data_IF_229152018158
#
_entry.id   IF_229152018158
#
_cell.length_a   1.000
_cell.length_b   1.000
_cell.length_c   1.000
_cell.angle_alpha   90.00
_cell.angle_beta   90.00
_cell.angle_gamma   90.00
#
_symmetry.space_group_name_H-M   'P 1'
#
loop_
_entity.id
_entity.type
_entity.pdbx_description
1 polymer ?
#
# COMPACT_ATOMS: atom_id res chain seq x y z
N UNK A 1 1.68 20.05 2.87
CA UNK A 1 2.09 21.23 2.35
C UNK A 1 0.94 22.26 2.78
N UNK A 2 -0.70 21.79 3.10
CA UNK A 2 -1.58 22.89 3.96
C UNK A 2 -0.92 23.29 5.42
N UNK A 3 -0.95 21.99 6.41
CA UNK A 3 -0.35 23.14 7.28
C UNK A 3 1.17 23.98 7.74
N UNK A 4 1.74 23.79 6.76
CA UNK A 4 2.93 24.61 6.63
C UNK A 4 2.26 25.95 5.61
N UNK A 5 1.43 26.27 4.75
CA UNK A 5 0.93 26.86 4.39
C UNK A 5 0.42 27.97 5.58
N UNK A 6 -0.42 27.22 6.63
CA UNK A 6 -1.37 27.88 7.70
C UNK A 6 -0.61 28.47 8.86
N UNK A 7 0.20 27.65 8.89
CA UNK A 7 1.00 27.95 10.34
C UNK A 7 2.06 28.73 9.76
N UNK A 8 2.92 28.60 9.31
CA UNK A 8 4.50 29.34 8.37
C UNK A 8 4.42 30.08 7.49
N UNK A 9 2.47 30.05 6.88
CA UNK A 9 2.67 31.04 5.52
C UNK A 9 3.51 30.60 4.08
N UNK A 10 5.08 28.99 4.02
CA UNK A 10 5.14 28.65 3.43
C UNK A 10 4.71 27.59 2.68
N UNK A 11 5.15 27.57 1.63
CA UNK A 11 4.87 26.42 0.75
C UNK A 11 3.12 26.67 -0.26
N UNK A 12 3.04 27.73 0.26
CA UNK A 12 1.67 28.05 -1.01
C UNK A 12 1.38 27.88 -2.27
N UNK A 13 2.04 27.62 -2.68
CA UNK A 13 2.61 27.25 -4.45
C UNK A 13 2.25 25.89 -4.75
N UNK A 14 3.01 25.30 -3.59
CA UNK A 14 3.09 23.85 -3.43
C UNK A 14 1.53 23.55 -3.26
N UNK A 15 0.84 24.09 -2.12
CA UNK A 15 -0.46 23.97 -1.89
C UNK A 15 -1.17 23.90 -2.82
N UNK A 16 -1.49 24.83 -3.71
CA UNK A 16 -2.30 24.85 -4.68
C UNK A 16 -1.90 24.40 -5.93
N UNK A 17 -0.49 23.78 -6.31
CA UNK A 17 0.07 22.65 -7.00
C UNK A 17 -0.55 21.23 -6.54
N UNK A 18 -0.46 20.98 -5.56
CA UNK A 18 -0.79 19.52 -5.51
C UNK A 18 -2.32 19.29 -4.60
N UNK A 19 -2.87 20.54 -5.19
CA UNK A 19 -4.80 20.59 -4.86
C UNK A 19 -5.16 20.36 -6.35
N UNK A 20 -4.34 21.34 -7.22
CA UNK A 20 -4.99 21.18 -9.05
C UNK A 20 -4.34 19.57 -9.11
N UNK A 21 -3.63 19.46 -8.94
CA UNK A 21 -3.24 17.90 -9.12
C UNK A 21 -4.11 16.95 -8.87
N UNK A 22 -4.22 16.43 -7.47
CA UNK A 22 -4.96 15.63 -6.84
C UNK A 22 -6.67 15.32 -7.34
N UNK A 23 -7.28 16.97 -7.80
CA UNK A 23 -8.17 16.91 -8.94
C UNK A 23 -8.05 16.01 -10.59
N UNK A 24 -7.61 16.75 -10.93
CA UNK A 24 -6.80 16.37 -12.62
C UNK A 24 -6.80 15.06 -12.46
N UNK A 25 -5.88 14.36 -11.43
CA UNK A 25 -5.52 12.81 -11.85
C UNK A 25 -6.61 12.45 -11.37
N UNK A 26 -7.36 12.53 -10.28
CA UNK A 26 -9.31 11.75 -10.09
C UNK A 26 -9.48 11.76 -11.20
N UNK A 27 -10.05 12.75 -12.27
CA UNK A 27 -10.87 12.60 -13.45
C UNK A 27 -9.75 11.90 -14.63
N UNK A 28 -8.34 12.16 -14.85
CA UNK A 28 -7.96 11.34 -15.29
C UNK A 28 -8.07 9.94 -14.90
N UNK A 29 -8.21 9.39 -13.43
CA UNK A 29 -8.69 7.83 -13.20
C UNK A 29 -9.94 7.62 -13.55
N UNK A 30 -10.72 8.58 -13.51
CA UNK A 30 -12.19 7.80 -13.98
C UNK A 30 -12.26 8.17 -15.62
N UNK A 31 -11.65 8.04 -16.41
CA UNK A 31 -11.13 8.42 -17.81
C UNK A 31 -11.01 7.08 -17.78
N UNK A 32 -9.63 6.44 -17.31
CA UNK A 32 -9.32 5.28 -17.41
C UNK A 32 -9.91 4.00 -17.54
N UNK A 33 -10.59 4.17 -15.88
CA UNK A 33 -11.75 3.23 -15.90
C UNK A 33 -12.51 3.19 -17.07
N UNK A 34 -13.45 4.19 -17.06
CA UNK A 34 -14.62 4.21 -18.26
C UNK A 34 -14.09 4.26 -19.81
N UNK A 35 -12.63 4.39 -19.92
CA UNK A 35 -12.25 4.27 -21.61
C UNK A 35 -12.44 2.77 -21.74
N UNK A 36 -12.37 1.51 -21.14
CA UNK A 36 -12.04 0.80 -22.09
C UNK A 36 -10.93 0.18 -22.32
N UNK A 37 -9.93 1.08 -22.13
CA UNK A 37 -8.66 1.06 -22.84
C UNK A 37 -7.66 0.17 -22.15
N UNK A 38 -8.13 -0.38 -20.86
CA UNK A 38 -7.26 -1.14 -19.66
C UNK A 38 -8.24 -2.19 -19.50
N UNK A 39 -7.56 -3.60 -20.46
CA UNK A 39 -7.78 -4.92 -19.75
C UNK A 39 -8.22 -5.08 -18.35
N UNK A 40 -8.62 -4.91 -17.45
CA UNK A 40 -8.71 -4.74 -16.27
C UNK A 40 -10.64 -5.19 -15.46
N UNK A 41 -10.75 -6.08 -14.77
CA UNK A 41 -11.76 -6.66 -14.08
C UNK A 41 -12.27 -5.23 -13.19
N UNK A 42 -11.79 -4.17 -13.51
CA UNK A 42 -12.45 -2.97 -13.22
C UNK A 42 -12.64 -1.85 -14.27
N UNK A 43 -12.21 -2.57 -15.73
CA UNK A 43 -13.27 -2.05 -16.67
C UNK A 43 -14.90 -2.32 -17.11
N UNK A 44 -15.60 -1.75 -16.22
CA UNK A 44 -16.77 -1.93 -15.95
C UNK A 44 -18.09 -1.49 -17.54
N UNK A 45 -17.31 -0.65 -18.19
CA UNK A 45 -17.81 -0.13 -19.56
C UNK A 45 -17.26 -0.16 -20.36
N UNK A 46 -16.57 -0.80 -21.54
CA UNK A 46 -16.33 -0.72 -22.43
C UNK A 46 -16.85 0.55 -23.95
N UNK A 47 -16.41 1.75 -23.31
CA UNK A 47 -17.43 3.03 -24.24
C UNK A 47 -15.75 4.21 -24.63
N UNK A 48 -15.33 3.79 -25.91
CA UNK A 48 -14.32 4.40 -26.11
C UNK A 48 -14.85 5.97 -26.92
N UNK A 49 -16.07 6.19 -26.97
CA UNK A 49 -16.66 7.72 -27.21
C UNK A 49 -16.92 8.27 -25.87
N UNK A 50 -17.28 7.95 -24.59
CA UNK A 50 -17.61 8.59 -23.98
C UNK A 50 -16.09 8.65 -22.91
N UNK A 51 -15.38 7.82 -23.07
CA UNK A 51 -13.29 7.79 -22.85
C UNK A 51 -13.11 9.01 -23.18
N UNK A 52 -13.16 8.70 -24.52
CA UNK A 52 -12.15 10.37 -25.37
C UNK A 52 -13.29 11.36 -24.94
N UNK A 53 -14.35 11.21 -24.51
CA UNK A 53 -14.98 12.87 -24.55
C UNK A 53 -14.68 13.31 -22.79
N UNK A 54 -14.10 12.41 -21.99
CA UNK A 54 -13.65 12.79 -20.42
C UNK A 54 -12.41 12.94 -20.52
N UNK A 55 -11.77 12.63 -21.64
CA UNK A 55 -10.42 12.60 -21.62
C UNK A 55 -10.11 14.31 -22.05
N UNK A 56 -10.63 14.13 -23.09
CA UNK A 56 -11.01 16.17 -23.86
C UNK A 56 -11.30 17.19 -22.72
N UNK A 57 -12.34 16.67 -21.75
CA UNK A 57 -12.76 17.40 -21.03
C UNK A 57 -11.67 17.76 -19.25
N UNK A 58 -11.16 16.70 -19.53
CA UNK A 58 -9.82 16.58 -18.02
C UNK A 58 -8.84 17.41 -18.92
N UNK A 59 -8.16 16.91 -20.13
CA UNK A 59 -7.59 17.85 -20.90
C UNK A 59 -7.89 19.26 -20.68
N UNK A 60 -8.89 20.20 -21.28
CA UNK A 60 -9.34 21.03 -21.09
C UNK A 60 -9.23 21.59 -19.92
N UNK A 61 -9.59 21.46 -18.83
CA UNK A 61 -9.69 21.49 -17.04
C UNK A 61 -8.04 21.78 -16.81
N UNK A 62 -7.43 20.67 -17.16
CA UNK A 62 -5.47 20.63 -16.63
C UNK A 62 -5.40 21.71 -17.20
N UNK A 63 -5.43 21.93 -18.69
CA UNK A 63 -4.55 22.88 -19.52
C UNK A 63 -4.77 24.68 -18.95
N UNK A 64 -6.40 24.74 -18.94
CA UNK A 64 -6.79 26.00 -17.98
C UNK A 64 -6.19 26.23 -16.37
N UNK A 65 -6.11 24.91 -15.62
CA UNK A 65 -5.81 25.06 -14.30
C UNK A 65 -4.12 25.24 -13.70
N UNK A 66 -3.44 24.24 -14.65
CA UNK A 66 -2.17 24.80 -14.77
C UNK A 66 -1.69 25.87 -15.37
N UNK A 67 -2.58 26.30 -16.77
CA UNK A 67 -1.93 27.74 -17.39
C UNK A 67 -1.93 29.00 -16.52
N UNK A 68 -3.12 28.71 -15.87
CA UNK A 68 -3.58 29.72 -15.25
C UNK A 68 -2.73 29.88 -13.56
N UNK A 69 -2.45 28.60 -12.92
CA UNK A 69 -1.66 28.56 -11.95
C UNK A 69 -0.17 28.87 -12.16
N UNK A 70 0.45 28.61 -13.51
CA UNK A 70 1.54 29.23 -14.09
C UNK A 70 2.06 30.66 -14.24
N UNK A 71 0.75 31.13 -14.71
CA UNK A 71 0.54 33.00 -14.90
C UNK A 71 0.48 33.61 -13.95
N UNK A 72 0.05 32.63 -12.99
CA UNK A 72 -0.34 33.53 -11.18
C UNK A 72 0.23 33.24 -10.27
N UNK A 73 1.66 31.97 -10.35
CA UNK A 73 2.61 31.64 -9.35
C UNK A 73 3.29 32.50 -9.06
N UNK A 74 3.75 33.86 -9.92
CA UNK A 74 4.65 35.12 -9.35
C UNK A 74 4.01 35.62 -8.21
N UNK A 75 2.70 35.70 -8.27
CA UNK A 75 1.76 36.32 -7.02
C UNK A 75 1.29 35.91 -6.23
N UNK A 76 1.69 34.27 -5.78
CA UNK A 76 1.74 33.81 -4.68
C UNK A 76 2.66 33.64 -3.52
N UNK A 77 3.03 34.72 -3.10
CA UNK A 77 3.89 35.49 -2.18
C UNK A 77 3.66 34.47 -0.91
N UNK A 78 5.01 33.80 -0.64
CA UNK A 78 5.31 33.37 0.63
C UNK A 78 5.47 34.49 1.83
N UNK A 79 4.76 34.79 3.22
CA UNK A 79 5.06 35.12 3.41
C UNK A 79 6.28 35.27 4.61
N UNK A 80 7.05 34.23 4.42
CA UNK A 80 8.49 33.75 5.15
C UNK A 80 9.27 32.51 3.67
N UNK A 81 10.17 32.78 3.97
CA UNK A 81 11.34 31.99 3.55
C UNK A 81 11.35 30.71 3.97
N UNK A 82 11.48 29.40 3.35
CA UNK A 82 11.94 28.27 4.30
C UNK A 82 13.19 28.00 4.78
N UNK A 83 13.35 28.05 6.01
CA UNK A 83 15.16 27.99 7.03
C UNK A 83 15.53 26.67 6.66
N UNK A 84 16.75 26.51 6.18
CA UNK A 84 17.64 25.24 5.83
C UNK A 84 17.15 24.02 7.09
N UNK A 85 16.91 22.88 7.27
CA UNK A 85 16.87 22.28 8.05
C UNK A 85 15.49 22.08 9.43
N UNK A 86 15.13 22.94 8.95
CA UNK A 86 13.66 23.21 9.88
C UNK A 86 12.50 22.38 9.56
N UNK A 87 11.10 22.21 9.98
CA UNK A 87 10.36 21.45 9.49
C UNK A 87 9.75 21.81 8.08
N UNK A 88 9.31 22.80 7.82
CA UNK A 88 8.66 22.89 6.33
C UNK A 88 9.75 22.86 5.44
N UNK A 89 11.33 22.86 5.44
CA UNK A 89 12.39 22.30 4.41
C UNK A 89 12.10 20.26 4.82
N UNK A 90 11.75 20.60 5.66
CA UNK A 90 11.54 18.35 5.21
C UNK A 90 10.28 18.36 4.74
N UNK A 91 9.15 18.73 5.21
CA UNK A 91 8.00 18.86 4.31
C UNK A 91 8.10 19.05 2.74
N UNK A 92 9.27 20.31 2.58
CA UNK A 92 9.19 20.52 0.65
C UNK A 92 9.80 19.34 0.28
N UNK A 93 10.95 18.77 1.09
CA UNK A 93 11.82 17.65 0.61
C UNK A 93 10.89 15.97 0.45
N UNK A 94 9.83 16.25 1.65
CA UNK A 94 8.39 14.42 1.35
C UNK A 94 7.47 15.15 0.27
N UNK A 95 7.30 16.57 -0.02
CA UNK A 95 6.89 16.75 -1.45
C UNK A 95 7.17 16.39 -2.58
N UNK A 96 8.57 16.32 -2.63
CA UNK A 96 9.32 15.97 -3.55
C UNK A 96 9.56 14.45 -3.34
N UNK A 97 9.18 13.85 -3.01
CA UNK A 97 9.46 12.23 -2.70
C UNK A 97 7.95 12.10 -3.25
N UNK A 98 7.01 12.68 -2.26
CA UNK A 98 5.63 12.01 -2.86
C UNK A 98 5.01 12.21 -4.81
N UNK A 99 5.26 13.63 -5.21
CA UNK A 99 5.55 13.67 -6.37
C UNK A 99 6.15 12.75 -7.19
N UNK A 100 7.51 12.35 -6.88
CA UNK A 100 8.15 11.05 -7.41
C UNK A 100 7.33 9.83 -7.62
N UNK A 101 7.25 9.30 -6.34
CA UNK A 101 6.10 8.70 -6.14
C UNK A 101 5.04 8.17 -7.21
N UNK A 102 4.06 9.59 -6.68
CA UNK A 102 2.88 9.70 -7.64
C UNK A 102 3.55 9.88 -9.65
N UNK A 103 4.37 10.18 -10.00
CA UNK A 103 5.03 9.99 -11.47
C UNK A 103 5.13 8.66 -11.40
N UNK A 104 6.37 7.95 -10.85
CA UNK A 104 6.44 6.81 -11.25
C UNK A 104 5.20 5.21 -11.13
N UNK A 105 3.75 6.04 -10.51
CA UNK A 105 2.52 5.01 -10.55
C UNK A 105 1.82 5.68 -11.76
N UNK A 106 2.12 6.85 -12.30
CA UNK A 106 1.96 7.28 -13.43
C UNK A 106 2.01 6.30 -14.59
N UNK A 107 4.00 6.43 -14.84
CA UNK A 107 4.51 5.85 -15.68
C UNK A 107 3.90 4.48 -15.51
N UNK A 108 3.93 3.76 -14.78
CA UNK A 108 3.67 2.41 -14.32
C UNK A 108 2.41 1.75 -15.15
N UNK A 109 1.10 3.07 -14.76
CA UNK A 109 -0.28 2.82 -15.21
C UNK A 109 -0.19 3.24 -17.02
N UNK A 110 0.88 3.98 -17.23
CA UNK A 110 0.38 4.61 -18.83
C UNK A 110 1.44 3.52 -19.63
N UNK A 111 2.62 2.80 -19.40
CA UNK A 111 3.15 2.02 -19.79
C UNK A 111 2.81 0.65 -20.87
N UNK A 112 2.14 0.51 -20.15
CA UNK A 112 1.54 -0.73 -21.00
C UNK A 112 0.00 -0.18 -21.79
N UNK A 113 -0.36 0.99 -21.71
CA UNK A 113 -0.95 1.44 -22.73
C UNK A 113 -0.39 2.38 -24.01
N UNK A 114 1.11 3.04 -23.75
CA UNK A 114 1.87 3.10 -24.37
C UNK A 114 2.18 2.11 -25.75
N UNK A 115 2.65 0.56 -25.09
CA UNK A 115 3.01 -0.26 -25.47
C UNK A 115 1.92 -0.61 -26.42
N UNK A 116 0.51 -1.21 -26.11
CA UNK A 116 -0.14 -1.31 -26.71
C UNK A 116 -0.10 -0.76 -27.88
N UNK A 117 -0.80 1.03 -27.88
CA UNK A 117 -0.98 1.66 -28.87
C UNK A 117 0.09 1.51 -29.75
N UNK A 118 1.36 1.72 -29.63
CA UNK A 118 2.53 1.67 -30.44
C UNK A 118 2.88 0.58 -31.07
N UNK A 119 3.46 -0.32 -30.37
CA UNK A 119 3.99 -1.53 -30.76
C UNK A 119 2.76 -2.82 -30.77
N UNK A 120 1.49 -2.63 -30.24
CA UNK A 120 0.63 -3.64 -30.72
C UNK A 120 1.01 -4.99 -29.45
N UNK A 121 1.65 -4.77 -28.39
CA UNK A 121 2.17 -5.66 -27.01
C UNK A 121 1.60 -5.20 -26.05
N UNK A 122 0.59 -6.24 -25.61
CA UNK A 122 0.46 -6.20 -24.18
C UNK A 122 1.63 -6.68 -23.10
N UNK A 123 2.17 -5.35 -22.56
CA UNK A 123 2.61 -5.70 -21.04
C UNK A 123 2.10 -5.28 -20.36
N UNK A 124 2.08 -5.99 -19.05
CA UNK A 124 2.13 -6.11 -17.72
C UNK A 124 2.87 -5.43 -16.61
N UNK A 125 2.53 -4.40 -15.59
CA UNK A 125 3.71 -3.60 -14.92
C UNK A 125 3.20 -4.60 -13.65
N UNK A 126 3.88 -4.93 -12.91
CA UNK A 126 3.65 -5.95 -11.72
C UNK A 126 3.92 -5.38 -10.43
N UNK A 127 3.87 -5.91 -8.97
CA UNK A 127 4.91 -5.79 -8.27
C UNK A 127 6.34 -5.67 -8.35
N UNK A 128 7.02 -5.96 -9.16
CA UNK A 128 8.70 -6.00 -8.88
C UNK A 128 8.98 -4.40 -9.52
N UNK A 129 8.02 -3.92 -10.44
CA UNK A 129 8.58 -2.33 -10.79
C UNK A 129 8.26 -1.79 -9.55
N UNK A 130 7.16 -1.55 -9.09
CA UNK A 130 6.81 -0.85 -8.09
C UNK A 130 8.03 -1.30 -6.98
N UNK A 131 8.37 -1.99 -6.64
CA UNK A 131 8.79 -2.50 -5.08
C UNK A 131 10.31 -1.71 -5.19
N UNK A 132 11.19 -2.08 -6.50
CA UNK A 132 12.16 -1.65 -6.97
C UNK A 132 12.00 0.22 -7.10
N UNK A 133 11.24 0.65 -7.11
CA UNK A 133 10.96 2.13 -7.32
C UNK A 133 10.73 2.43 -5.22
N UNK A 134 9.99 1.68 -5.27
CA UNK A 134 9.08 2.68 -3.76
C UNK A 134 10.31 2.15 -2.43
N UNK A 135 11.04 1.07 -2.68
CA UNK A 135 11.66 0.63 -1.21
C UNK A 135 12.69 1.76 -0.55
N UNK A 136 13.01 2.10 -2.16
CA UNK A 136 14.49 3.07 -1.72
C UNK A 136 13.88 4.27 -1.14
N UNK A 137 12.81 4.98 -1.94
CA UNK A 137 11.75 6.53 -1.75
C UNK A 137 11.44 6.31 -0.50
N UNK A 138 11.03 5.18 0.35
CA UNK A 138 10.22 4.39 1.73
C UNK A 138 11.54 4.89 2.41
N UNK A 139 12.69 4.54 2.52
CA UNK A 139 14.08 4.19 3.08
C UNK A 139 14.31 6.00 2.90
N UNK A 140 14.34 6.68 2.36
CA UNK A 140 15.16 8.12 1.94
C UNK A 140 13.33 8.87 2.87
N UNK A 141 12.23 8.28 2.90
CA UNK A 141 10.99 9.19 3.50
C UNK A 141 11.20 8.84 5.19
N UNK A 142 11.48 7.33 5.49
CA UNK A 142 11.93 7.11 6.48
C UNK A 142 13.29 8.20 7.23
N UNK A 143 14.12 8.40 6.73
CA UNK A 143 15.72 8.95 7.17
C UNK A 143 15.11 10.27 7.26
N UNK A 144 14.02 11.28 6.44
CA UNK A 144 13.56 12.24 6.80
C UNK A 144 12.88 12.48 7.96
N UNK A 145 11.58 11.63 8.12
CA UNK A 145 10.63 11.47 9.05
C UNK A 145 12.03 11.85 10.60
N UNK A 146 12.47 10.84 10.79
CA UNK A 146 13.58 10.57 11.62
C UNK A 146 14.04 11.94 12.21
N UNK A 147 14.75 12.36 10.42
CA UNK A 147 15.15 13.70 11.02
C UNK A 147 14.74 14.78 11.47
N UNK A 148 13.06 14.81 11.02
CA UNK A 148 12.50 16.18 11.23
C UNK A 148 11.86 16.02 12.65
N UNK A 149 11.88 14.66 13.39
CA UNK A 149 11.24 14.57 14.20
C UNK A 149 11.68 15.57 15.72
N UNK A 150 12.82 16.18 15.49
CA UNK A 150 13.90 16.84 16.54
C UNK A 150 13.31 18.35 16.13
N UNK A 151 13.05 18.62 14.27
CA UNK A 151 13.02 19.76 13.88
C UNK A 151 11.81 20.58 14.71
N UNK A 152 12.51 21.89 13.96
CA UNK A 152 10.99 22.72 14.77
C UNK A 152 10.64 24.00 13.45
N UNK A 153 9.80 24.76 14.06
CA UNK A 153 9.50 25.66 12.90
C UNK A 153 10.09 26.89 12.52
N UNK A 154 10.48 27.40 11.54
CA UNK A 154 11.07 28.37 11.22
C UNK A 154 12.78 28.49 12.32
N UNK A 155 13.37 27.28 12.21
CA UNK A 155 14.08 27.47 13.12
C UNK A 155 15.50 26.35 12.43
N UNK A 156 16.45 27.12 12.81
CA UNK A 156 17.90 25.68 11.93
C UNK A 156 17.93 25.00 13.01
N UNK A 157 18.10 23.18 12.11
CA UNK A 157 18.51 22.50 12.72
C UNK A 157 19.81 22.34 13.11
N UNK A 158 20.37 21.45 14.23
CA UNK A 158 21.69 20.91 14.21
C UNK A 158 21.69 19.41 14.44
N UNK A 159 22.50 18.93 13.35
CA UNK A 159 22.55 17.63 12.59
C UNK A 159 23.11 17.07 14.07
N UNK A 160 23.91 17.30 14.63
CA UNK A 160 24.35 16.74 15.81
C UNK A 160 23.24 16.29 16.73
N UNK A 161 22.76 16.95 16.62
CA UNK A 161 21.49 17.39 18.30
C UNK A 161 20.32 15.90 18.09
N UNK A 162 20.10 15.64 16.40
CA UNK A 162 19.32 14.94 16.21
C UNK A 162 20.31 13.54 16.47
N UNK A 163 21.14 13.14 15.58
CA UNK A 163 22.04 11.87 15.36
C UNK A 163 22.11 11.10 16.95
N UNK A 164 22.17 12.00 17.73
CA UNK A 164 23.07 11.64 19.37
C UNK A 164 21.29 10.66 19.63
N UNK A 165 20.06 11.24 19.31
CA UNK A 165 19.24 10.77 19.67
C UNK A 165 18.90 9.14 18.73
N UNK A 166 18.96 9.41 17.43
CA UNK A 166 19.11 8.28 16.53
C UNK A 166 19.71 7.07 16.65
N UNK A 167 20.59 7.17 17.55
CA UNK A 167 21.78 5.72 17.35
C UNK A 167 20.92 4.99 18.37
N UNK A 168 20.25 4.73 19.14
CA UNK A 168 19.08 3.75 19.92
C UNK A 168 18.04 3.61 19.04
N UNK A 169 17.25 4.01 18.16
CA UNK A 169 16.20 3.71 17.27
C UNK A 169 17.08 3.04 16.05
N UNK A 170 18.63 3.44 15.86
CA UNK A 170 19.11 2.77 14.34
C UNK A 170 19.58 1.22 14.88
N UNK A 171 19.92 1.67 16.12
CA UNK A 171 20.52 -0.20 16.99
C UNK A 171 19.52 -1.21 16.83
N UNK A 172 17.98 -0.57 17.26
CA UNK A 172 16.97 -1.87 17.34
C UNK A 172 16.54 -2.29 16.27
N UNK A 173 16.71 -1.25 15.05
CA UNK A 173 16.27 -1.30 13.72
C UNK A 173 16.92 -2.44 12.87
N UNK A 174 18.26 -2.12 12.89
CA UNK A 174 19.19 -3.23 12.60
C UNK A 174 19.58 -4.70 13.37
N UNK A 175 18.88 -4.61 14.61
CA UNK A 175 19.20 -6.01 15.41
C UNK A 175 17.49 -6.33 15.19
N UNK A 176 16.42 -5.85 15.07
CA UNK A 176 15.75 -6.39 14.68
C UNK A 176 15.20 -6.87 13.41
N UNK A 177 16.08 -6.19 11.91
CA UNK A 177 16.00 -6.44 11.26
C UNK A 177 16.64 -7.47 10.78
N UNK A 178 17.77 -7.72 11.59
CA UNK A 178 18.64 -9.00 11.42
C UNK A 178 18.27 -10.47 11.63
N UNK A 179 17.55 -10.45 12.98
CA UNK A 179 16.75 -11.24 13.71
C UNK A 179 16.13 -12.09 12.61
N UNK A 180 15.30 -11.32 12.08
CA UNK A 180 14.24 -11.40 10.89
C UNK A 180 14.91 -12.22 9.88
N UNK A 181 16.06 -11.20 9.53
CA UNK A 181 16.84 -12.25 8.27
C UNK A 181 17.41 -13.55 8.81
N UNK A 182 18.19 -14.00 10.09
CA UNK A 182 18.68 -15.04 10.95
C UNK A 182 17.51 -16.29 11.46
N UNK A 183 16.54 -16.01 11.39
CA UNK A 183 15.27 -16.59 11.63
C UNK A 183 14.69 -17.23 10.70
N UNK A 184 14.35 -16.83 9.27
CA UNK A 184 13.55 -16.85 8.05
C UNK A 184 14.26 -17.75 7.17
N UNK A 185 14.31 -19.12 7.15
CA UNK A 185 14.67 -20.06 6.42
C UNK A 185 15.30 -19.71 5.22
N UNK A 186 14.35 -19.17 4.13
CA UNK A 186 14.93 -18.29 3.12
C UNK A 186 15.25 -17.12 2.69
N UNK A 187 16.04 -16.57 1.88
CA UNK A 187 16.84 -15.42 1.49
C UNK A 187 15.69 -14.15 1.27
N UNK A 188 16.06 -13.71 2.42
CA UNK A 188 15.22 -12.05 2.30
C UNK A 188 16.05 -11.31 1.57
N UNK A 189 14.92 -10.69 0.63
CA UNK A 189 15.74 -9.80 -0.26
C UNK A 189 16.13 -8.05 0.22
N UNK A 190 16.91 -7.52 -0.75
CA UNK A 190 17.25 -6.43 -0.21
C UNK A 190 16.12 -5.28 0.10
N UNK A 191 14.96 -5.59 -1.17
CA UNK A 191 13.95 -4.50 -0.86
C UNK A 191 13.64 -4.92 0.11
N UNK A 192 13.00 -6.16 0.80
CA UNK A 192 12.10 -6.96 1.52
C UNK A 192 13.20 -6.36 2.86
N UNK A 193 14.41 -6.20 2.83
CA UNK A 193 14.89 -5.77 4.14
C UNK A 193 14.89 -4.21 4.01
N UNK A 194 15.14 -3.12 3.16
CA UNK A 194 14.57 -1.79 3.15
C UNK A 194 13.57 -1.36 3.56
N UNK A 195 12.75 -2.05 3.38
CA UNK A 195 11.09 -2.28 3.24
C UNK A 195 10.93 -2.10 4.73
N UNK A 196 11.48 -3.26 5.86
CA UNK A 196 11.14 -3.94 7.25
C UNK A 196 12.41 -2.87 7.81
N UNK A 197 13.55 -2.50 7.75
CA UNK A 197 14.22 -1.68 8.28
C UNK A 197 13.45 -0.33 8.61
N UNK A 198 12.64 0.15 7.63
CA UNK A 198 12.21 1.53 7.37
C UNK A 198 11.14 1.15 8.18
N UNK A 199 10.39 0.53 8.59
CA UNK A 199 9.17 0.30 9.22
C UNK A 199 9.39 -0.17 11.03
N UNK A 200 10.34 -0.83 11.06
CA UNK A 200 11.10 -0.99 12.32
C UNK A 200 11.52 0.27 12.85
N UNK A 201 12.14 1.09 12.01
CA UNK A 201 13.13 2.68 12.40
C UNK A 201 12.25 3.93 12.56
N UNK A 202 10.86 3.76 12.02
CA UNK A 202 9.82 4.86 12.53
C UNK A 202 9.55 4.25 14.05
N UNK A 203 8.70 3.19 13.84
CA UNK A 203 8.26 2.91 15.31
C UNK A 203 9.50 3.00 16.39
N UNK A 204 10.41 2.33 16.16
CA UNK A 204 11.29 2.94 17.35
C UNK A 204 11.66 4.22 17.66
N UNK A 205 11.80 5.38 16.58
CA UNK A 205 11.86 6.71 16.55
C UNK A 205 10.93 7.38 17.47
N UNK A 206 9.54 7.28 16.59
CA UNK A 206 8.34 7.37 17.79
C UNK A 206 7.78 6.35 19.48
N UNK A 207 8.41 5.45 19.15
CA UNK A 207 8.56 4.73 20.72
C UNK A 207 9.50 5.49 21.58
N UNK A 208 10.61 5.59 21.29
CA UNK A 208 12.11 6.12 21.82
C UNK A 208 11.55 7.57 22.43
N UNK A 209 10.83 8.23 21.49
CA UNK A 209 10.45 9.59 21.85
C UNK A 209 9.36 9.29 22.82
N UNK A 210 8.45 8.90 22.51
CA UNK A 210 7.28 8.97 23.57
C UNK A 210 7.94 9.04 25.04
N UNK A 211 8.77 7.60 25.80
CA UNK A 211 9.15 7.24 26.18
C UNK A 211 9.67 8.57 27.37
N UNK A 212 11.31 8.93 26.76
CA UNK A 212 11.93 10.16 26.34
C UNK A 212 10.70 11.00 27.01
N UNK A 213 10.10 11.63 26.47
CA UNK A 213 9.29 12.52 27.23
C UNK A 213 8.23 12.50 27.95
N UNK A 214 7.80 10.61 28.18
CA UNK A 214 7.31 10.52 29.73
C UNK A 214 8.33 10.69 30.64
N UNK A 215 9.94 10.56 30.40
CA UNK A 215 10.42 10.58 31.73
C UNK A 215 10.50 11.86 32.10
N UNK A 216 10.80 12.77 30.60
CA UNK A 216 11.36 14.11 31.15
C UNK A 216 10.37 15.14 31.16
N UNK A 217 8.65 14.33 30.91
CA UNK A 217 7.43 15.26 31.45
C UNK A 217 7.24 16.19 30.27
N UNK A 218 7.98 15.74 29.54
CA UNK A 218 7.54 16.74 28.39
C UNK A 218 6.77 16.46 27.05
N UNK A 219 6.14 17.63 27.02
CA UNK A 219 4.83 17.53 25.96
C UNK A 219 4.99 16.51 24.98
N UNK A 220 3.44 15.79 24.73
CA UNK A 220 4.04 15.10 23.98
C UNK A 220 2.62 14.98 22.96
N UNK A 221 3.37 15.32 21.52
CA UNK A 221 2.41 14.94 20.56
C UNK A 221 1.78 14.20 20.35
N UNK A 222 0.77 13.68 20.52
CA UNK A 222 -0.07 12.37 20.54
C UNK A 222 -0.58 12.21 19.18
N UNK A 223 -0.79 13.26 18.19
CA UNK A 223 -1.11 13.38 17.12
C UNK A 223 -0.17 13.09 15.75
N UNK A 224 0.69 13.79 16.18
CA UNK A 224 1.85 13.16 15.49
C UNK A 224 2.24 11.92 16.11
N UNK A 225 2.78 11.12 16.93
CA UNK A 225 3.24 9.98 17.15
C UNK A 225 2.25 8.90 16.88
N UNK A 226 0.63 8.79 17.28
CA UNK A 226 -0.19 7.95 16.22
C UNK A 226 -0.02 7.98 15.29
N UNK A 227 -0.31 9.07 14.23
CA UNK A 227 0.22 9.01 13.17
C UNK A 227 1.36 8.08 12.25
N UNK A 228 2.18 8.63 12.93
CA UNK A 228 3.93 8.26 12.36
C UNK A 228 4.00 6.32 12.80
N UNK A 229 3.38 6.43 13.81
CA UNK A 229 3.22 5.02 14.51
C UNK A 229 2.42 4.05 13.54
N UNK A 230 1.30 4.27 13.07
CA UNK A 230 0.47 3.82 11.99
C UNK A 230 1.53 3.82 11.26
N UNK A 231 1.82 4.73 10.82
CA UNK A 231 2.66 4.94 8.97
C UNK A 231 3.80 3.60 9.39
N UNK A 232 4.66 3.75 10.30
CA UNK A 232 5.68 2.74 10.64
C UNK A 232 5.30 1.23 10.81
N UNK A 233 3.93 1.16 11.36
CA UNK A 233 3.56 -0.10 11.62
C UNK A 233 2.81 -0.44 9.98
N UNK A 234 2.51 0.34 9.19
CA UNK A 234 1.90 -0.29 7.72
C UNK A 234 2.99 -0.95 7.09
N UNK A 235 4.40 -0.09 7.16
CA UNK A 235 5.26 -0.41 6.20
C UNK A 235 6.11 -1.50 7.15
N UNK A 236 6.33 -1.53 8.42
CA UNK A 236 6.64 -3.12 8.81
C UNK A 236 5.85 -4.23 8.10
N UNK A 237 4.21 -4.01 8.39
CA UNK A 237 3.05 -5.07 8.05
C UNK A 237 3.41 -5.33 6.48
N UNK A 238 3.48 -4.71 5.72
CA UNK A 238 3.43 -4.76 4.19
C UNK A 238 4.92 -5.42 3.95
N UNK A 239 5.52 -5.11 4.63
CA UNK A 239 7.37 -5.63 4.47
C UNK A 239 7.26 -7.02 5.06
N UNK A 240 6.99 -7.56 6.06
CA UNK A 240 6.74 -8.62 7.05
C UNK A 240 5.29 -9.38 5.72
N UNK A 241 4.32 -9.22 5.37
CA UNK A 241 3.72 -10.24 4.30
C UNK A 241 4.08 -10.70 3.22
N UNK A 242 5.24 -9.44 2.44
CA UNK A 242 6.22 -9.93 1.55
C UNK A 242 6.97 -10.98 1.96
N UNK A 243 7.81 -11.38 3.66
CA UNK A 243 8.63 -12.06 3.65
C UNK A 243 7.94 -13.06 4.04
N UNK A 244 6.82 -13.46 4.97
CA UNK A 244 6.25 -14.09 5.37
C UNK A 244 5.15 -15.18 4.73
N UNK A 245 4.54 -14.17 3.41
CA UNK A 245 3.38 -15.04 2.55
C UNK A 245 3.97 -15.69 1.64
N UNK A 246 3.13 -16.59 1.39
CA UNK A 246 3.92 -17.78 0.53
C UNK A 246 2.61 -18.45 0.28
N UNK A 247 2.60 -19.01 -1.20
CA UNK A 247 1.32 -19.44 -1.66
C UNK A 247 1.82 -21.28 -2.42
N UNK A 248 0.88 -22.16 -2.34
CA UNK A 248 0.97 -23.70 -3.04
C UNK A 248 -0.19 -23.48 -3.98
N UNK A 249 0.09 -24.09 -5.00
CA UNK A 249 -0.61 -24.55 -6.00
C UNK A 249 -1.02 -25.81 -6.13
N UNK A 250 -1.73 -26.47 -5.55
CA UNK A 250 -2.00 -28.10 -5.86
C UNK A 250 -3.18 -28.52 -6.66
N UNK A 251 -2.95 -29.93 -7.04
CA UNK A 251 -3.94 -30.78 -8.08
C UNK A 251 -4.27 -31.95 -7.48
N UNK A 252 -5.62 -31.60 -7.14
CA UNK A 252 -6.18 -32.79 -6.14
C UNK A 252 -7.91 -33.51 -6.69
N UNK A 253 -8.09 -34.61 -6.78
CA UNK A 253 -9.15 -35.32 -7.67
C UNK A 253 -10.03 -35.02 -5.87
N UNK A 254 -11.31 -35.47 -5.60
CA UNK A 254 -12.09 -35.51 -5.31
C UNK A 254 -12.00 -37.15 -4.52
N UNK A 255 -11.29 -37.22 -2.68
CA UNK A 255 -11.39 -38.10 -1.93
C UNK A 255 -9.82 -38.20 -2.05
N UNK A 256 -8.65 -37.28 -2.37
CA UNK A 256 -7.65 -37.38 -2.38
C UNK A 256 -7.12 -36.01 -1.69
N UNK A 257 -5.86 -36.65 -0.67
CA UNK A 257 -5.00 -36.05 0.21
C UNK A 257 -3.81 -35.35 -0.43
N UNK A 258 -3.63 -34.50 0.12
CA UNK A 258 -1.58 -33.64 -0.52
C UNK A 258 -1.57 -33.81 1.24
N UNK A 259 -0.02 -34.39 1.79
CA UNK A 259 0.13 -34.13 3.15
C UNK A 259 1.91 -33.81 2.96
N UNK A 260 1.91 -33.00 2.92
CA UNK A 260 3.35 -32.20 3.54
C UNK A 260 4.01 -32.48 5.32
N UNK A 261 5.31 -31.89 5.54
CA UNK A 261 5.62 -32.08 6.97
C UNK A 261 4.94 -31.08 7.98
N UNK A 262 3.83 -29.83 7.08
CA UNK A 262 3.42 -28.63 7.75
C UNK A 262 1.61 -28.96 7.60
N UNK A 263 1.72 -29.22 6.54
CA UNK A 263 0.39 -29.54 6.36
C UNK A 263 -0.26 -30.21 5.46
N UNK A 264 -1.50 -30.70 6.34
CA UNK A 264 -2.54 -32.19 5.49
C UNK A 264 -3.72 -31.04 4.61
N UNK A 265 -3.79 -31.31 3.69
CA UNK A 265 -5.29 -30.70 2.98
C UNK A 265 -5.91 -32.01 2.15
N UNK A 266 -7.11 -32.40 2.41
CA UNK A 266 -7.97 -33.29 1.76
C UNK A 266 -9.11 -32.65 1.12
N UNK A 267 -9.57 -32.83 -0.16
CA UNK A 267 -10.50 -32.75 -0.53
C UNK A 267 -11.36 -33.61 -0.92
N UNK A 268 -12.45 -33.73 0.12
CA UNK A 268 -13.46 -34.59 0.59
C UNK A 268 -14.81 -34.38 -0.10
N UNK A 269 -15.53 -33.56 -0.69
CA UNK A 269 -16.38 -33.42 -1.94
C UNK A 269 -16.56 -32.48 -2.83
N UNK A 270 -17.01 -32.43 -3.96
CA UNK A 270 -17.76 -31.66 -4.71
C UNK A 270 -19.10 -31.55 -5.04
N UNK A 271 -19.52 -30.58 -4.73
CA UNK A 271 -21.04 -30.27 -4.87
C UNK A 271 -21.70 -29.11 -5.90
N UNK A 272 -22.37 -29.50 -6.68
CA UNK A 272 -22.93 -28.56 -8.13
C UNK A 272 -24.19 -28.03 -7.02
N UNK A 273 -24.71 -26.91 -7.00
CA UNK A 273 -25.94 -26.42 -6.90
C UNK A 273 -26.20 -24.99 -7.94
N UNK A 274 -27.93 -25.06 -8.23
CA UNK A 274 -28.45 -24.08 -8.96
C UNK A 274 -28.63 -23.17 -8.28
N UNK A 275 -28.74 -22.01 -8.13
CA UNK A 275 -29.01 -20.74 -7.80
C UNK A 275 -29.94 -19.87 -8.73
N UNK A 276 -31.10 -19.11 -8.29
CA UNK A 276 -31.73 -18.41 -9.38
C UNK A 276 -31.06 -17.38 -10.34
N UNK A 277 -29.53 -16.82 -10.66
CA UNK A 277 -29.10 -16.23 -11.31
C UNK A 277 -27.75 -16.73 -11.76
N UNK A 278 -26.97 -17.70 -10.86
CA UNK A 278 -26.15 -18.46 -11.22
C UNK A 278 -25.86 -20.07 -10.93
N UNK A 279 -25.07 -20.94 -11.18
CA UNK A 279 -24.20 -22.22 -10.74
C UNK A 279 -23.19 -21.84 -10.51
N UNK A 280 -23.56 -23.16 -8.87
CA UNK A 280 -21.74 -22.47 -8.42
C UNK A 280 -21.79 -24.05 -8.37
N UNK A 281 -20.46 -24.09 -7.93
CA UNK A 281 -19.47 -25.44 -7.87
C UNK A 281 -18.82 -25.09 -6.26
N UNK A 282 -18.98 -25.79 -5.41
CA UNK A 282 -18.28 -25.95 -3.77
C UNK A 282 -17.66 -26.88 -4.04
N UNK A 283 -16.40 -26.73 -3.23
CA UNK A 283 -15.49 -27.70 -3.26
C UNK A 283 -15.28 -27.65 -1.47
N UNK A 284 -15.77 -29.21 -1.08
CA UNK A 284 -15.08 -29.28 0.73
C UNK A 284 -13.73 -29.46 0.73
N UNK A 285 -13.55 -28.65 1.62
CA UNK A 285 -11.44 -29.20 1.50
C UNK A 285 -11.46 -28.95 3.22
N UNK A 286 -10.72 -30.28 3.41
CA UNK A 286 -10.16 -29.75 4.80
C UNK A 286 -8.65 -29.61 5.16
N UNK A 287 -8.45 -28.63 6.04
CA UNK A 287 -6.98 -28.33 6.35
C UNK A 287 -6.52 -28.65 7.73
N UNK A 288 -5.49 -29.72 7.64
CA UNK A 288 -5.03 -29.63 9.28
C UNK A 288 -3.60 -29.25 9.10
N UNK A 289 -3.30 -28.06 10.31
CA UNK A 289 -2.26 -27.29 10.38
C UNK A 289 -2.15 -27.91 12.10
N UNK A 290 -1.02 -28.61 12.27
CA UNK A 290 -0.66 -29.04 13.82
C UNK A 290 -1.66 -30.03 13.66
N UNK A 291 -2.35 -29.60 14.82
CA UNK A 291 -3.84 -30.35 15.65
C UNK A 291 -5.04 -29.77 15.45
N UNK A 292 -4.73 -28.73 14.84
CA UNK A 292 -5.91 -27.95 14.26
C UNK A 292 -6.57 -27.96 12.66
N UNK A 293 -7.87 -28.65 13.12
CA UNK A 293 -8.37 -29.05 11.43
C UNK A 293 -9.59 -27.34 11.03
N UNK A 294 -9.42 -26.93 9.81
CA UNK A 294 -9.98 -26.01 9.50
C UNK A 294 -10.58 -26.62 8.56
N UNK A 295 -12.08 -26.07 8.24
CA UNK A 295 -12.89 -26.59 7.21
C UNK A 295 -13.56 -25.18 6.10
N UNK A 296 -12.84 -25.61 4.87
CA UNK A 296 -13.11 -24.75 3.31
C UNK A 296 -14.22 -25.29 3.10
N UNK A 297 -14.66 -23.81 2.29
CA UNK A 297 -15.59 -24.50 1.14
C UNK A 297 -15.77 -23.15 -0.24
N UNK A 298 -14.49 -23.23 -1.09
CA UNK A 298 -14.61 -22.19 -2.01
C UNK A 298 -15.37 -22.46 -2.95
N UNK A 299 -15.62 -21.56 -3.77
CA UNK A 299 -16.73 -21.74 -4.61
C UNK A 299 -16.17 -21.08 -6.10
N UNK A 300 -17.14 -21.81 -6.92
CA UNK A 300 -16.48 -20.96 -8.65
C UNK A 300 -18.46 -21.11 -8.97
N UNK A 301 -18.44 -19.79 -9.19
CA UNK A 301 -19.52 -19.19 -9.89
C UNK A 301 -19.85 -19.18 -11.05
N UNK A 302 -20.48 -19.28 -12.15
CA UNK A 302 -21.14 -19.29 -13.57
C UNK A 302 -22.00 -18.29 -13.66
N UNK A 303 -22.34 -17.28 -14.12
CA UNK A 303 -23.50 -16.33 -13.64
C UNK A 303 -23.86 -16.75 -15.19
N UNK A 304 -25.63 -16.91 -15.25
CA UNK A 304 -26.62 -17.10 -16.47
C UNK A 304 -26.69 -15.96 -17.55
N UNK A 305 -26.45 -14.57 -17.12
CA UNK A 305 -26.85 -13.52 -17.78
C UNK A 305 -25.66 -13.22 -19.14
N UNK A 306 -24.16 -13.74 -18.48
CA UNK A 306 -23.08 -13.05 -19.16
C UNK A 306 -22.18 -14.07 -19.86
N UNK A 307 -22.43 -15.55 -18.81
CA UNK A 307 -21.88 -16.43 -18.88
C UNK A 307 -19.98 -16.47 -18.06
N UNK A 308 -20.58 -14.91 -17.27
CA UNK A 308 -19.13 -15.16 -16.36
C UNK A 308 -18.95 -15.70 -14.98
N UNK A 309 -17.44 -16.69 -15.62
CA UNK A 309 -17.31 -17.07 -14.21
C UNK A 309 -16.58 -16.56 -13.34
N UNK A 310 -16.83 -16.42 -11.94
CA UNK A 310 -15.59 -16.15 -10.52
C UNK A 310 -15.61 -17.27 -9.79
N UNK A 311 -14.49 -16.71 -9.32
CA UNK A 311 -14.08 -17.57 -7.95
C UNK A 311 -14.34 -16.35 -6.73
N UNK A 312 -14.67 -17.89 -6.24
CA UNK A 312 -15.45 -16.87 -4.43
C UNK A 312 -14.19 -17.75 -3.51
N UNK A 313 -13.59 -17.28 -3.23
CA UNK A 313 -12.26 -17.41 -1.91
C UNK A 313 -12.89 -18.10 -0.94
N UNK A 314 -12.51 -18.82 -0.59
CA UNK A 314 -12.81 -19.00 1.23
C UNK A 314 -12.10 -18.53 2.39
N UNK A 315 -11.92 -18.26 3.28
CA UNK A 315 -10.83 -17.39 4.39
C UNK A 315 -11.44 -17.71 5.54
N UNK A 316 -10.03 -17.80 6.41
CA UNK A 316 -9.98 -18.31 7.80
C UNK A 316 -9.10 -17.38 8.26
N UNK A 317 -9.20 -16.67 8.80
CA UNK A 317 -8.59 -15.16 9.49
C UNK A 317 -8.64 -14.79 10.55
N UNK A 318 -7.24 -15.25 11.10
CA UNK A 318 -6.57 -15.12 12.34
C UNK A 318 -5.99 -13.32 12.46
N UNK A 319 -5.54 -13.37 13.94
CA UNK A 319 -4.70 -12.16 14.13
C UNK A 319 -3.42 -11.59 13.65
N UNK A 320 -2.66 -13.13 13.79
CA UNK A 320 -1.13 -12.73 12.46
C UNK A 320 -1.25 -13.42 10.91
N UNK A 321 -2.33 -14.06 10.80
CA UNK A 321 -2.08 -14.95 9.71
C UNK A 321 -4.08 -15.33 9.02
N UNK A 322 -3.96 -15.03 7.79
CA UNK A 322 -5.30 -15.14 6.62
C UNK A 322 -4.69 -16.20 6.08
N UNK A 323 -5.53 -17.63 6.15
CA UNK A 323 -5.32 -18.45 4.60
C UNK A 323 -7.01 -18.15 4.08
N UNK A 324 -6.52 -18.42 2.88
CA UNK A 324 -7.07 -18.47 1.48
C UNK A 324 -6.92 -19.41 0.56
N UNK A 325 -8.28 -19.78 0.19
CA UNK A 325 -8.09 -21.44 -0.36
C UNK A 325 -9.28 -21.25 -1.92
N UNK A 326 -8.99 -20.94 -3.11
CA UNK A 326 -9.25 -20.79 -4.27
C UNK A 326 -9.26 -22.10 -4.98
N UNK A 327 -10.63 -22.58 -5.66
CA UNK A 327 -11.12 -23.33 -6.75
C UNK A 327 -10.83 -22.89 -8.25
N UNK A 328 -9.52 -23.55 -8.74
CA UNK A 328 -9.42 -23.42 -10.29
C UNK A 328 -10.22 -23.93 -10.97
N UNK A 329 -9.41 -24.22 -12.37
CA UNK A 329 -9.86 -25.22 -13.58
C UNK A 329 -10.25 -26.63 -12.38
N UNK A 330 -11.10 -27.29 -13.74
CA UNK A 330 -10.61 -28.83 -13.97
C UNK A 330 -9.94 -29.04 -14.83
N UNK A 331 -8.58 -29.91 -14.52
CA UNK A 331 -8.27 -30.35 -15.53
C UNK A 331 -8.83 -31.64 -16.53
N UNK A 332 -8.12 -31.97 -18.12
CA UNK A 332 -8.60 -32.88 -18.64
C UNK A 332 -8.17 -34.26 -18.18
N UNK A 333 -8.21 -34.77 -16.50
CA UNK A 333 -7.78 -35.98 -16.19
C UNK A 333 -8.68 -35.82 -14.74
N UNK A 334 -9.68 -35.05 -14.74
CA UNK A 334 -11.03 -34.93 -14.10
C UNK A 334 -10.44 -33.97 -12.56
N UNK A 335 -9.24 -34.44 -12.65
CA UNK A 335 -8.55 -33.75 -11.08
C UNK A 335 -8.79 -32.10 -11.29
N UNK A 336 -8.70 -31.18 -10.09
CA UNK A 336 -8.90 -30.20 -9.96
C UNK A 336 -8.17 -28.96 -9.39
N UNK A 337 -7.27 -27.99 -9.71
CA UNK A 337 -7.16 -26.71 -9.11
C UNK A 337 -6.86 -26.15 -8.00
N UNK A 338 -6.26 -25.98 -7.06
CA UNK A 338 -6.56 -25.15 -5.54
C UNK A 338 -5.19 -24.33 -5.52
N UNK A 339 -5.64 -23.05 -5.13
CA UNK A 339 -4.40 -22.14 -4.90
C UNK A 339 -4.60 -22.13 -3.49
N UNK A 340 -3.62 -22.25 -2.50
CA UNK A 340 -3.41 -22.00 -1.21
C UNK A 340 -2.70 -21.01 -0.72
N UNK A 341 -3.19 -20.01 -0.30
CA UNK A 341 -2.47 -18.69 0.48
C UNK A 341 -2.31 -18.19 1.65
N UNK A 342 -1.27 -18.23 2.22
CA UNK A 342 -0.72 -17.84 3.89
C UNK A 342 0.12 -16.62 3.82
N UNK A 343 -1.25 -15.71 4.27
CA UNK A 343 -0.98 -14.37 4.21
C UNK A 343 -0.85 -13.42 5.67
N UNK A 344 0.59 -12.83 6.05
CA UNK A 344 0.56 -12.84 7.19
C UNK A 344 0.06 -11.51 7.32
N UNK A 345 0.45 -10.93 8.33
CA UNK A 345 -0.11 -9.08 8.80
C UNK A 345 -0.92 -8.62 8.17
N UNK A 346 -2.27 -9.25 7.43
CA UNK A 346 -3.12 -8.27 6.45
C UNK A 346 -3.80 -7.29 7.21
N UNK A 347 -4.18 -8.10 8.95
CA UNK A 347 -5.07 -7.04 9.80
C UNK A 347 -4.10 -5.88 10.10
N UNK A 348 -3.01 -6.23 9.98
CA UNK A 348 -2.22 -5.30 10.86
C UNK A 348 -2.14 -3.95 9.70
N UNK A 349 -2.17 -4.50 8.28
CA UNK A 349 -1.85 -3.01 7.42
C UNK A 349 -3.09 -2.47 7.67
N UNK A 350 -4.65 -2.79 7.83
CA UNK A 350 -5.86 -2.20 7.96
C UNK A 350 -5.92 -1.44 9.19
N UNK A 351 -5.41 -2.08 10.53
CA UNK A 351 -5.24 -1.69 11.51
C UNK A 351 -4.18 -0.17 11.58
N UNK A 352 -2.78 -0.30 10.82
CA UNK A 352 -2.31 0.91 10.73
C UNK A 352 -2.91 2.11 10.10
N UNK A 353 -3.66 2.15 9.39
CA UNK A 353 -4.47 2.64 7.99
C UNK A 353 -5.51 3.43 9.50
N UNK A 354 -6.36 2.73 10.52
CA UNK A 354 -6.95 3.00 11.47
C UNK A 354 -6.31 3.98 12.55
N UNK A 355 -5.08 3.41 12.88
CA UNK A 355 -4.34 4.58 13.48
C UNK A 355 -3.43 5.55 12.99
N UNK A 356 -3.43 5.98 11.74
CA UNK A 356 -2.98 7.44 11.12
C UNK A 356 -4.45 7.71 10.96
N UNK A 357 -5.63 7.50 10.90
CA UNK A 357 -6.90 8.37 10.65
C UNK A 357 -7.15 8.42 12.43
N UNK A 358 -6.87 8.12 13.27
CA UNK A 358 -7.09 8.23 14.62
C UNK A 358 -5.89 9.23 14.90
N UNK A 359 -4.63 9.52 14.81
CA UNK A 359 -3.73 10.41 15.06
C UNK A 359 -4.54 12.03 14.24
N UNK A 360 -5.02 11.50 13.37
CA UNK A 360 -5.46 12.77 11.97
C UNK A 360 -6.93 13.51 13.23
N UNK A 361 -7.04 12.46 13.96
CA UNK A 361 -8.61 13.06 14.75
C UNK A 361 -8.32 13.62 15.90
N UNK A 362 -7.25 13.23 16.58
CA UNK A 362 -6.77 13.85 18.05
C UNK A 362 -6.36 15.23 16.94
N UNK A 363 -5.72 15.51 16.25
CA UNK A 363 -5.42 16.38 16.30
C UNK A 363 -6.77 17.75 15.70
N UNK A 364 -7.51 16.96 14.93
CA UNK A 364 -8.79 17.87 14.66
C UNK A 364 -9.22 18.69 16.34
N UNK A 365 -9.31 17.94 17.31
CA UNK A 365 -9.82 18.08 18.73
C UNK A 365 -9.02 19.52 19.14
N UNK A 366 -7.89 19.41 19.00
CA UNK A 366 -6.31 20.39 19.81
C UNK A 366 -7.25 21.78 18.82
N UNK A 367 -7.65 22.08 17.37
CA UNK A 367 -7.80 23.25 17.12
C UNK A 367 -9.35 23.85 17.03
N UNK A 368 -9.96 23.14 18.00
CA UNK A 368 -11.55 23.37 18.40
C UNK A 368 -11.51 24.11 20.02
#
# INVERSE_FOLDING_TARGET
>A
SIHASTKSGVLKSWTLFLGLSVFILSLFGAFIVRSGIIDSVHSFANDPQRGLTLLLITGVIALISFGLFSFRSTKIVNSRLVVSGSKESFLSLNNILMITSIFSVFLGVIYPLITQYFYSTKVSIGPPYYNTIFAPLIFIAACFIALSVESKWQRKWKLTESLSKLGIPILISCFLTFIVQSLHQYSVSLIQMIGLFSGIFIISIYAFKLLMNSVNREFINWSSAVSHLGFGLLLFSIAGNSIFSYEKNLKLNVNEEYISEELEISFDDLSLQDESNHQRIIAQINMKIHDKVISFSPEKRKYFTRGQVTSETDIEATFLRDIYINIGEQLDDGSWTFRVQFNYLIKWIWFSVLLMILGILIRSRAMV
#
